data_IF_333634437817
#
_entry.id   IF_333634437817
#
_cell.length_a   1.000
_cell.length_b   1.000
_cell.length_c   1.000
_cell.angle_alpha   90.00
_cell.angle_beta   90.00
_cell.angle_gamma   90.00
#
_symmetry.space_group_name_H-M   'P 1'
#
loop_
_entity.id
_entity.type
_entity.pdbx_description
1 polymer ?
#
# COMPACT_ATOMS: atom_id res chain seq x y z
N UNK A 1 -33.74 -34.54 6.75
CA UNK A 1 -33.50 -33.06 5.84
C UNK A 1 -32.17 -32.32 7.04
N UNK A 2 -30.76 -32.58 6.47
CA UNK A 2 -29.80 -32.42 6.89
C UNK A 2 -29.59 -30.31 6.41
N UNK A 3 -30.00 -29.30 6.68
CA UNK A 3 -29.54 -28.05 5.95
C UNK A 3 -28.23 -27.89 5.91
N UNK A 4 -28.13 -27.49 4.86
CA UNK A 4 -26.39 -26.98 4.58
C UNK A 4 -26.52 -25.69 4.56
N UNK A 5 -26.64 -25.64 5.95
CA UNK A 5 -26.40 -23.74 6.31
C UNK A 5 -24.69 -23.89 5.95
N UNK A 6 -24.46 -22.99 4.90
CA UNK A 6 -23.44 -22.00 4.85
C UNK A 6 -22.99 -21.64 5.90
N UNK A 7 -21.90 -22.01 6.45
CA UNK A 7 -21.13 -21.31 7.77
C UNK A 7 -19.93 -20.16 7.21
N UNK A 8 -20.15 -19.12 7.12
CA UNK A 8 -19.84 -17.83 7.44
C UNK A 8 -18.81 -18.05 8.42
N UNK A 9 -17.54 -18.21 8.38
CA UNK A 9 -16.67 -17.90 9.77
C UNK A 9 -16.12 -16.41 9.68
N UNK A 10 -16.02 -16.30 11.63
CA UNK A 10 -15.57 -14.91 11.29
C UNK A 10 -14.05 -15.33 11.57
N UNK A 11 -13.53 -14.00 11.12
CA UNK A 11 -11.98 -14.16 10.94
C UNK A 11 -11.71 -12.66 11.47
N UNK A 12 -11.52 -12.44 12.57
CA UNK A 12 -10.21 -11.68 13.11
C UNK A 12 -9.05 -11.30 12.79
N UNK A 13 -8.26 -10.28 12.39
CA UNK A 13 -7.01 -10.18 12.06
C UNK A 13 -6.34 -9.21 13.49
N UNK A 14 -5.43 -9.41 13.81
CA UNK A 14 -4.79 -8.39 14.52
C UNK A 14 -3.42 -8.27 13.92
N UNK A 15 -2.79 -7.05 13.44
CA UNK A 15 -1.78 -6.68 12.60
C UNK A 15 -0.98 -5.54 13.53
N UNK A 16 0.40 -6.07 14.16
CA UNK A 16 1.37 -5.03 14.71
C UNK A 16 2.25 -5.02 13.65
N UNK A 17 2.82 -3.75 12.96
CA UNK A 17 3.67 -3.77 12.38
C UNK A 17 4.54 -2.51 12.20
N UNK A 18 6.21 -2.68 12.47
CA UNK A 18 7.02 -2.01 12.40
C UNK A 18 7.31 -1.83 10.76
N UNK A 19 7.66 -0.42 10.60
CA UNK A 19 8.44 -0.23 8.78
C UNK A 19 9.54 0.53 8.60
N UNK A 20 10.93 -0.49 8.50
CA UNK A 20 12.10 0.23 8.01
C UNK A 20 11.81 0.94 6.37
N UNK A 21 12.53 2.02 6.43
CA UNK A 21 12.50 2.47 5.03
C UNK A 21 13.82 3.27 4.98
N UNK A 22 14.43 3.02 3.68
CA UNK A 22 15.29 3.87 2.74
C UNK A 22 15.22 4.33 1.69
N UNK A 23 15.19 5.41 1.66
CA UNK A 23 15.19 6.16 0.21
C UNK A 23 16.53 6.85 -0.24
N UNK A 24 16.76 6.78 -1.24
CA UNK A 24 18.01 7.44 -2.16
C UNK A 24 16.72 8.19 -3.51
N UNK A 25 17.02 9.46 -3.48
CA UNK A 25 16.92 10.51 -4.23
C UNK A 25 18.31 11.03 -5.46
N UNK A 26 18.06 11.37 -6.62
CA UNK A 26 19.05 11.52 -7.64
C UNK A 26 18.39 11.85 -8.81
N UNK A 27 19.25 12.40 -9.44
CA UNK A 27 19.17 13.00 -10.99
C UNK A 27 19.73 12.54 -11.86
N UNK A 28 18.90 11.52 -12.93
CA UNK A 28 19.32 11.47 -13.81
C UNK A 28 18.64 11.67 -15.27
N UNK A 29 19.65 12.09 -16.39
CA UNK A 29 18.76 13.55 -17.30
C UNK A 29 17.78 14.50 -16.74
N UNK A 30 18.35 15.46 -16.26
CA UNK A 30 18.09 16.26 -15.61
C UNK A 30 16.19 15.71 -14.96
N UNK A 31 15.84 14.53 -14.74
CA UNK A 31 14.98 14.21 -13.84
C UNK A 31 14.68 13.68 -12.87
N UNK A 32 13.66 13.86 -11.98
CA UNK A 32 13.56 13.07 -10.53
C UNK A 32 13.62 11.77 -10.72
N UNK A 33 14.36 10.84 -9.82
CA UNK A 33 14.54 9.53 -10.03
C UNK A 33 15.29 9.07 -8.32
N UNK A 34 13.59 8.63 -7.90
CA UNK A 34 13.99 7.31 -6.44
C UNK A 34 13.75 6.21 -6.23
N UNK A 35 15.20 5.22 -5.69
CA UNK A 35 15.40 3.83 -5.16
C UNK A 35 15.09 4.10 -3.91
N UNK A 36 13.31 3.17 -3.21
CA UNK A 36 13.32 2.65 -1.75
C UNK A 36 13.25 1.64 -1.58
N UNK A 37 14.09 1.12 -0.22
CA UNK A 37 13.65 -0.04 -0.10
C UNK A 37 12.52 -0.10 1.33
N UNK A 38 11.93 -1.12 1.68
CA UNK A 38 11.23 -1.02 2.70
C UNK A 38 10.78 -2.52 3.01
N UNK A 39 11.38 -2.52 4.26
CA UNK A 39 11.38 -3.45 4.96
C UNK A 39 10.32 -3.46 6.26
N UNK A 40 9.09 -3.99 6.02
CA UNK A 40 8.02 -4.38 6.85
C UNK A 40 8.84 -5.60 8.65
N UNK A 41 8.58 -5.13 9.48
CA UNK A 41 8.49 -6.50 10.53
C UNK A 41 7.44 -6.46 11.28
N UNK A 42 7.05 -7.53 12.15
CA UNK A 42 5.89 -7.12 13.05
C UNK A 42 5.22 -8.68 13.36
N UNK A 43 4.11 -8.73 13.98
CA UNK A 43 3.38 -9.35 14.09
C UNK A 43 2.06 -9.62 14.08
N UNK A 44 1.40 -10.80 13.37
CA UNK A 44 0.41 -10.98 12.86
C UNK A 44 -0.53 -12.14 13.37
N UNK A 45 -1.56 -11.86 13.74
CA UNK A 45 -2.77 -12.31 14.67
C UNK A 45 -3.74 -12.99 13.98
N UNK A 46 -3.74 -13.96 13.68
CA UNK A 46 -5.55 -14.51 13.02
C UNK A 46 -6.18 -15.23 14.16
N UNK A 47 -7.62 -14.74 14.12
CA UNK A 47 -8.46 -15.57 14.76
C UNK A 47 -9.47 -15.96 13.79
N UNK A 48 -9.97 -17.56 13.75
CA UNK A 48 -11.05 -18.17 12.84
C UNK A 48 -11.87 -18.74 14.19
N UNK A 49 -13.53 -17.97 14.28
CA UNK A 49 -14.41 -18.34 14.57
C UNK A 49 -15.69 -19.03 13.82
N UNK A 50 -15.77 -20.44 14.37
CA UNK A 50 -17.12 -20.53 13.52
C UNK A 50 -18.55 -20.27 14.44
N UNK A 51 -19.36 -19.64 13.35
CA UNK A 51 -20.58 -19.40 14.28
C UNK A 51 -21.40 -20.31 15.26
N UNK A 52 -21.58 -21.49 14.65
CA UNK A 52 -21.96 -22.29 15.00
C UNK A 52 -21.24 -23.64 16.20
N UNK A 53 -20.46 -22.99 16.13
CA UNK A 53 -19.42 -23.72 17.22
C UNK A 53 -18.22 -23.04 17.78
N UNK A 54 -19.16 -21.68 18.86
CA UNK A 54 -18.35 -20.47 19.04
C UNK A 54 -17.10 -21.11 20.12
N UNK A 55 -17.22 -22.20 20.33
CA UNK A 55 -15.95 -22.34 21.58
C UNK A 55 -14.49 -22.88 20.78
N UNK A 56 -14.88 -23.24 19.05
CA UNK A 56 -14.10 -23.55 18.20
C UNK A 56 -13.33 -22.62 17.75
N UNK A 57 -12.03 -22.19 18.38
CA UNK A 57 -11.13 -21.17 17.69
C UNK A 57 -10.14 -21.34 17.30
N UNK A 58 -9.86 -21.08 16.04
CA UNK A 58 -8.21 -21.91 15.58
C UNK A 58 -7.56 -20.40 15.41
N UNK A 59 -6.28 -20.31 16.26
CA UNK A 59 -5.52 -19.01 16.26
C UNK A 59 -4.09 -19.13 15.82
N UNK A 60 -4.10 -18.66 14.57
CA UNK A 60 -2.56 -18.69 14.07
C UNK A 60 -1.77 -17.26 14.64
N UNK A 61 -0.47 -17.64 14.51
CA UNK A 61 0.61 -15.92 15.11
C UNK A 61 1.63 -16.55 14.19
N UNK A 62 1.91 -15.31 13.48
CA UNK A 62 3.35 -15.43 12.81
C UNK A 62 4.17 -13.96 13.22
N UNK A 63 5.37 -13.95 13.18
CA UNK A 63 5.82 -12.62 14.02
C UNK A 63 7.24 -13.15 13.27
N UNK A 64 8.20 -11.82 13.08
CA UNK A 64 9.37 -11.58 12.07
C UNK A 64 9.38 -10.53 11.15
N UNK A 65 9.99 -10.91 10.23
CA UNK A 65 10.17 -10.07 8.57
C UNK A 65 8.76 -10.27 7.98
N UNK A 66 8.18 -9.40 7.16
CA UNK A 66 7.54 -9.42 5.94
C UNK A 66 8.26 -9.02 5.28
N UNK A 67 7.86 -9.45 3.97
CA UNK A 67 8.52 -9.48 2.49
C UNK A 67 8.72 -7.76 2.34
N UNK A 68 10.26 -8.14 1.60
CA UNK A 68 11.00 -7.22 1.01
C UNK A 68 10.40 -6.07 -0.22
N UNK A 69 10.25 -4.97 0.18
CA UNK A 69 9.40 -4.00 -1.42
C UNK A 69 10.39 -3.27 -1.74
N UNK A 70 11.33 -3.03 -3.18
CA UNK A 70 11.80 -1.75 -4.02
C UNK A 70 11.20 -1.38 -4.69
N UNK A 71 11.35 0.19 -4.29
CA UNK A 71 10.28 1.08 -5.18
C UNK A 71 11.22 1.61 -5.98
N UNK A 72 10.41 1.96 -7.02
CA UNK A 72 11.59 2.74 -8.18
C UNK A 72 10.68 3.72 -8.58
N UNK A 73 10.97 4.83 -8.70
CA UNK A 73 10.24 6.25 -9.36
C UNK A 73 10.68 6.88 -10.16
N UNK A 74 10.49 7.87 -11.26
CA UNK A 74 10.50 8.39 -11.80
C UNK A 74 10.02 9.71 -12.70
N UNK A 75 10.37 11.30 -12.60
CA UNK A 75 9.75 12.24 -13.14
C UNK A 75 9.74 11.59 -14.88
N UNK A 76 8.33 12.09 -15.26
CA UNK A 76 8.37 11.01 -16.62
C UNK A 76 7.74 13.11 -17.11
N UNK A 77 7.12 13.74 -16.54
CA UNK A 77 6.36 15.11 -17.08
C UNK A 77 6.66 15.97 -15.55
N UNK A 78 7.18 17.11 -16.02
CA UNK A 78 7.25 18.43 -14.90
C UNK A 78 7.51 18.01 -13.68
N UNK A 79 8.16 16.88 -13.00
CA UNK A 79 9.01 16.48 -12.40
C UNK A 79 10.69 16.58 -12.29
N UNK A 80 11.06 17.80 -12.17
CA UNK A 80 12.76 18.18 -12.61
C UNK A 80 12.97 17.47 -11.00
N UNK A 81 14.77 17.40 -11.07
CA UNK A 81 15.55 17.03 -9.51
C UNK A 81 15.37 18.43 -9.05
N UNK A 82 14.66 18.62 -7.72
CA UNK A 82 14.66 19.69 -6.89
C UNK A 82 16.01 19.84 -6.14
N UNK A 83 16.48 20.83 -6.03
CA UNK A 83 17.36 21.26 -5.35
C UNK A 83 17.18 22.13 -4.10
N UNK A 84 17.37 22.16 -3.15
CA UNK A 84 17.10 23.02 -1.79
C UNK A 84 17.09 24.29 -2.36
N UNK A 85 17.82 25.25 -3.15
CA UNK A 85 17.71 26.21 -4.32
C UNK A 85 16.46 26.75 -4.87
N UNK A 86 15.99 25.49 -5.44
CA UNK A 86 14.74 25.81 -6.55
C UNK A 86 13.50 24.90 -6.14
N UNK A 87 13.68 24.60 -5.07
CA UNK A 87 12.38 23.92 -4.19
C UNK A 87 11.15 25.17 -3.82
N UNK A 88 11.89 26.08 -3.05
CA UNK A 88 11.24 27.01 -2.77
C UNK A 88 10.29 27.78 -3.84
N UNK A 89 11.02 27.88 -4.75
CA UNK A 89 10.35 28.76 -6.78
C UNK A 89 9.61 27.99 -7.34
N UNK A 90 9.88 26.62 -7.25
CA UNK A 90 9.46 25.76 -8.37
C UNK A 90 7.67 25.81 -7.67
N UNK A 91 6.68 26.01 -9.02
CA UNK A 91 5.30 25.75 -9.19
C UNK A 91 5.15 24.59 -9.30
N UNK A 92 3.90 24.06 -8.20
CA UNK A 92 3.28 22.93 -8.49
C UNK A 92 2.28 22.40 -9.47
N UNK A 93 2.54 22.71 -10.97
CA UNK A 93 1.27 22.66 -11.29
C UNK A 93 1.12 21.43 -11.91
N UNK A 94 0.90 20.51 -13.03
CA UNK A 94 0.77 19.42 -13.57
C UNK A 94 1.73 18.98 -13.43
N UNK A 95 2.06 17.43 -12.60
CA UNK A 95 3.21 16.53 -13.12
C UNK A 95 2.58 15.12 -13.18
N UNK A 96 3.72 15.05 -13.94
CA UNK A 96 3.82 12.95 -13.68
C UNK A 96 4.46 12.30 -13.34
N UNK A 97 4.70 11.50 -12.89
CA UNK A 97 5.88 10.59 -12.84
C UNK A 97 5.37 8.71 -13.05
N UNK A 98 6.22 7.81 -13.10
CA UNK A 98 6.14 6.35 -13.15
C UNK A 98 6.53 5.83 -11.94
N UNK A 99 6.18 4.89 -11.70
CA UNK A 99 6.30 4.17 -10.26
C UNK A 99 6.36 2.19 -10.85
N UNK A 100 7.40 2.12 -10.54
CA UNK A 100 7.29 0.28 -9.91
C UNK A 100 7.93 0.05 -8.82
N UNK A 101 7.09 -1.37 -8.09
CA UNK A 101 7.01 -1.66 -6.68
C UNK A 101 7.50 -3.77 -7.40
N UNK A 102 8.46 -3.76 -7.00
CA UNK A 102 8.61 -5.19 -6.78
C UNK A 102 9.03 -5.57 -5.35
N UNK A 103 7.94 -6.65 -4.66
CA UNK A 103 7.93 -7.09 -3.40
C UNK A 103 8.59 -8.52 -3.70
N UNK A 104 9.48 -8.80 -2.87
CA UNK A 104 10.18 -9.84 -2.57
C UNK A 104 9.86 -11.26 -1.93
N UNK A 105 9.39 -12.54 -2.32
CA UNK A 105 9.36 -13.44 -0.75
C UNK A 105 10.16 -13.32 0.15
N UNK A 106 10.74 -12.45 0.84
CA UNK A 106 11.80 -12.80 1.77
C UNK A 106 11.16 -12.60 3.00
N UNK A 107 10.01 -12.66 3.79
CA UNK A 107 9.12 -12.70 5.01
C UNK A 107 9.31 -14.11 4.99
N UNK A 108 8.86 -13.97 6.63
CA UNK A 108 8.78 -15.13 7.26
C UNK A 108 7.72 -15.89 7.13
N UNK A 109 7.56 -17.29 6.53
CA UNK A 109 6.12 -17.92 5.73
C UNK A 109 6.55 -19.31 6.53
N UNK A 110 5.44 -19.62 7.07
CA UNK A 110 5.27 -21.35 7.43
C UNK A 110 3.87 -21.92 6.44
N UNK A 111 4.24 -23.14 5.47
CA UNK A 111 2.99 -23.39 4.73
C UNK A 111 1.91 -24.18 5.86
N UNK A 112 2.38 -24.36 7.10
CA UNK A 112 1.59 -25.08 7.57
C UNK A 112 0.70 -24.05 8.51
N UNK A 113 0.96 -22.76 8.49
CA UNK A 113 -0.01 -21.70 9.39
C UNK A 113 -1.02 -21.08 7.93
N UNK A 114 -1.98 -20.65 8.54
CA UNK A 114 -2.99 -20.00 7.71
C UNK A 114 -3.25 -18.39 7.42
N UNK A 115 -1.77 -18.03 8.50
CA UNK A 115 -1.59 -16.68 8.27
C UNK A 115 -0.15 -16.13 8.12
N UNK A 116 0.25 -16.01 7.70
CA UNK A 116 1.88 -15.56 7.58
C UNK A 116 1.80 -14.01 7.00
N UNK A 117 3.37 -13.30 7.70
CA UNK A 117 3.81 -12.33 7.31
C UNK A 117 4.31 -11.84 6.04
N UNK A 118 4.91 -12.88 5.47
CA UNK A 118 5.68 -13.44 4.18
C UNK A 118 4.51 -13.75 3.19
N UNK A 119 4.30 -13.47 1.76
CA UNK A 119 3.10 -14.10 0.92
C UNK A 119 3.58 -15.38 -0.16
N UNK A 120 5.40 -15.44 0.25
CA UNK A 120 5.75 -16.98 -0.52
C UNK A 120 5.34 -16.26 -2.22
N UNK A 121 5.09 -15.63 -2.81
CA UNK A 121 5.55 -14.60 -3.94
C UNK A 121 5.53 -13.71 -4.28
N UNK A 122 6.37 -13.80 -5.28
CA UNK A 122 6.82 -12.41 -5.55
C UNK A 122 5.50 -11.38 -6.48
N UNK A 123 5.51 -10.07 -6.23
CA UNK A 123 4.42 -9.47 -7.01
C UNK A 123 5.25 -8.16 -7.49
N UNK A 124 4.61 -7.61 -8.88
CA UNK A 124 5.24 -6.08 -9.44
C UNK A 124 4.20 -5.61 -9.45
N UNK A 125 4.09 -4.08 -8.68
CA UNK A 125 3.16 -3.24 -9.07
C UNK A 125 3.74 -2.08 -10.21
N UNK A 126 2.96 -2.01 -11.25
CA UNK A 126 3.04 -0.39 -11.84
C UNK A 126 2.21 0.76 -11.56
N UNK A 127 2.53 1.73 -11.79
CA UNK A 127 1.85 2.86 -11.86
C UNK A 127 2.26 4.46 -12.02
N UNK A 128 1.22 5.42 -12.04
CA UNK A 128 1.37 6.74 -12.60
C UNK A 128 1.35 7.31 -12.03
N UNK A 129 1.95 7.93 -10.86
CA UNK A 129 1.66 9.06 -10.43
C UNK A 129 1.25 10.40 -10.41
N UNK A 130 0.23 10.98 -10.71
CA UNK A 130 -0.46 12.40 -11.53
C UNK A 130 -0.51 13.62 -9.96
N UNK A 131 0.07 14.65 -10.24
CA UNK A 131 -0.35 15.54 -9.65
C UNK A 131 -0.60 16.91 -10.24
N UNK A 132 -1.95 17.50 -10.08
CA UNK A 132 -2.36 18.58 -10.15
C UNK A 132 -2.09 19.64 -8.61
N UNK A 133 -1.02 20.78 -8.89
CA UNK A 133 -1.25 21.36 -7.82
C UNK A 133 -1.61 23.03 -7.77
N UNK A 134 -1.96 23.55 -7.14
CA UNK A 134 -2.70 24.77 -7.24
C UNK A 134 -2.22 25.64 -6.27
N UNK A 135 -1.51 26.33 -6.27
CA UNK A 135 -0.60 27.34 -5.65
C UNK A 135 0.57 28.10 -6.13
N UNK A 136 1.13 28.84 -5.45
CA UNK A 136 2.38 29.98 -6.21
C UNK A 136 3.50 28.80 -6.04
N UNK A 137 4.34 28.23 -4.96
CA UNK A 137 5.14 27.24 -5.03
C UNK A 137 4.78 26.04 -3.88
N UNK A 138 5.88 25.33 -3.95
CA UNK A 138 5.45 24.17 -2.22
C UNK A 138 5.73 24.86 -0.84
N UNK A 139 5.81 26.08 -1.24
CA UNK A 139 6.33 26.76 0.49
C UNK A 139 4.87 27.45 0.61
N UNK A 140 4.09 27.64 -0.52
CA UNK A 140 3.11 28.16 -0.55
C UNK A 140 1.93 27.84 0.97
N UNK A 141 1.61 28.70 1.60
CA UNK A 141 1.08 27.92 3.12
C UNK A 141 -0.88 27.39 2.65
N UNK A 142 -1.22 28.54 1.74
CA UNK A 142 -2.43 27.57 1.18
C UNK A 142 -2.26 26.49 -0.33
N UNK A 143 -0.85 26.14 -0.40
CA UNK A 143 -1.33 25.23 -1.85
C UNK A 143 -2.21 24.15 -1.23
N UNK A 144 -2.64 23.75 -2.69
CA UNK A 144 -3.77 22.28 -2.70
C UNK A 144 -2.83 21.55 -3.37
N UNK A 145 -3.48 20.54 -3.40
CA UNK A 145 -2.77 19.18 -4.54
C UNK A 145 -3.87 17.93 -4.58
N UNK A 146 -3.75 17.67 -6.03
CA UNK A 146 -4.91 16.89 -5.72
C UNK A 146 -4.43 15.67 -6.91
N UNK A 147 -4.14 14.96 -6.16
CA UNK A 147 -2.92 13.64 -6.24
C UNK A 147 -3.93 12.37 -6.52
N UNK A 148 -3.39 11.16 -7.82
CA UNK A 148 -3.77 10.26 -8.08
C UNK A 148 -2.48 9.36 -8.28
N UNK A 149 -3.17 8.15 -8.26
CA UNK A 149 -2.19 6.61 -8.41
C UNK A 149 -3.23 6.00 -8.97
N UNK A 150 -3.35 5.36 -10.81
CA UNK A 150 -3.55 4.27 -11.11
C UNK A 150 -2.47 3.68 -11.16
N UNK A 151 -2.68 2.49 -10.74
CA UNK A 151 -1.69 0.84 -10.52
C UNK A 151 -2.77 -0.16 -11.01
N UNK A 152 -1.59 -0.89 -11.66
CA UNK A 152 -2.04 -2.37 -11.21
C UNK A 152 -1.11 -3.39 -11.11
N UNK A 153 -1.34 -3.79 -10.19
CA UNK A 153 -0.44 -5.30 -10.03
C UNK A 153 -0.95 -6.40 -10.32
N UNK A 154 0.76 -7.33 -10.80
CA UNK A 154 0.63 -8.09 -11.12
C UNK A 154 1.40 -9.27 -10.08
N UNK A 155 0.64 -10.71 -9.78
CA UNK A 155 1.07 -12.04 -8.46
C UNK A 155 1.70 -13.02 -9.54
N UNK A 156 2.68 -13.27 -8.67
CA UNK A 156 3.35 -14.84 -9.40
C UNK A 156 2.44 -15.65 -8.06
N UNK A 157 2.96 -16.94 -8.89
CA UNK A 157 2.17 -17.81 -7.85
C UNK A 157 2.72 -18.33 -6.49
N UNK A 158 1.84 -19.00 -5.41
CA UNK A 158 2.12 -19.25 -4.27
C UNK A 158 1.77 -20.55 -4.13
N UNK A 159 2.92 -21.43 -4.78
CA UNK A 159 3.50 -22.87 -4.71
C UNK A 159 3.15 -24.00 -3.53
N UNK A 160 3.87 -23.26 -1.99
CA UNK A 160 3.29 -23.83 -0.93
C UNK A 160 2.16 -23.43 -0.07
N UNK A 161 1.05 -23.03 -0.50
CA UNK A 161 -0.33 -22.34 0.21
C UNK A 161 -0.48 -23.61 1.35
N UNK A 162 -1.02 -22.81 2.51
CA UNK A 162 -1.79 -23.60 3.48
C UNK A 162 -2.36 -25.04 3.16
N UNK A 163 -2.54 -26.04 3.16
CA UNK A 163 -3.81 -27.24 2.88
C UNK A 163 -3.93 -26.69 1.15
N UNK A 164 -3.19 -26.37 0.60
CA UNK A 164 -3.34 -26.15 -0.81
C UNK A 164 -2.23 -26.93 -1.52
N UNK A 165 -2.36 -26.80 -2.64
CA UNK A 165 -1.47 -27.00 -4.09
C UNK A 165 -0.53 -26.11 -4.41
N UNK A 166 -1.22 -25.33 -4.81
CA UNK A 166 -0.89 -24.08 -5.39
C UNK A 166 -1.88 -22.68 -5.17
N UNK A 167 -1.71 -21.52 -4.99
CA UNK A 167 -2.57 -20.19 -4.94
C UNK A 167 -2.00 -19.08 -5.99
N UNK A 168 -2.63 -18.90 -7.18
CA UNK A 168 -2.54 -17.91 -7.81
C UNK A 168 -3.94 -16.79 -7.50
N UNK A 169 -2.98 -15.51 -8.59
CA UNK A 169 -3.79 -14.07 -8.37
C UNK A 169 -4.07 -13.25 -9.48
N UNK A 170 -5.46 -13.30 -10.06
CA UNK A 170 -5.51 -12.55 -11.11
C UNK A 170 -4.87 -10.85 -10.67
N UNK A 171 -4.73 -10.32 -12.19
CA UNK A 171 -4.13 -8.69 -11.72
C UNK A 171 -5.38 -8.18 -10.85
N UNK A 172 -4.94 -6.93 -10.15
CA UNK A 172 -5.53 -6.27 -9.18
C UNK A 172 -4.98 -4.79 -9.47
N UNK A 173 -6.46 -4.12 -10.25
CA UNK A 173 -6.01 -2.27 -10.30
C UNK A 173 -6.80 -1.41 -9.08
N UNK A 174 -5.55 -0.62 -8.53
CA UNK A 174 -6.08 0.39 -7.57
C UNK A 174 -5.76 2.05 -8.52
N UNK A 175 -6.66 2.26 -7.97
CA UNK A 175 -7.24 4.08 -8.22
C UNK A 175 -6.83 4.40 -6.61
N UNK A 176 -5.58 5.30 -6.46
CA UNK A 176 -5.84 6.09 -5.07
C UNK A 176 -6.08 7.46 -5.86
N UNK A 177 -6.83 8.03 -4.56
CA UNK A 177 -7.08 9.86 -4.59
C UNK A 177 -6.40 10.67 -3.70
N UNK A 178 -5.79 11.80 -3.34
CA UNK A 178 -5.51 12.01 -2.52
C UNK A 178 -5.79 13.77 -2.86
N UNK A 179 -6.68 14.55 -1.79
CA UNK A 179 -6.94 16.12 -1.91
C UNK A 179 -6.08 16.61 -0.69
N UNK A 180 -5.24 16.83 -0.71
CA UNK A 180 -4.43 17.68 0.36
C UNK A 180 -4.79 19.43 -0.10
N UNK A 181 -4.88 19.65 1.19
CA UNK A 181 -4.49 21.22 1.59
C UNK A 181 -4.09 21.92 3.13
N UNK A 182 -3.34 22.90 2.36
CA UNK A 182 -2.43 23.80 3.66
C UNK A 182 -3.08 24.36 4.11
N UNK A 183 -3.25 24.44 5.31
CA UNK A 183 -4.42 26.41 5.93
C UNK A 183 -2.96 26.69 6.12
N UNK A 184 -1.86 26.70 6.68
CA UNK A 184 -0.94 27.00 6.91
C UNK A 184 0.48 26.25 7.01
N UNK A 185 2.02 27.21 7.17
CA UNK A 185 3.19 26.67 6.95
C UNK A 185 3.01 25.06 7.68
N UNK A 186 2.44 25.45 9.09
CA UNK A 186 2.88 23.95 9.93
C UNK A 186 1.39 23.30 10.09
N UNK A 187 0.26 23.25 9.52
CA UNK A 187 -0.89 22.36 9.69
C UNK A 187 -1.58 22.57 7.92
N UNK A 188 -1.39 21.19 7.84
CA UNK A 188 -2.20 20.64 6.63
C UNK A 188 -3.22 19.17 6.59
N UNK A 189 -3.94 19.27 5.57
CA UNK A 189 -5.04 18.28 5.70
C UNK A 189 -5.27 17.23 4.47
N UNK A 190 -5.30 16.18 4.57
CA UNK A 190 -6.09 15.47 3.30
C UNK A 190 -7.60 14.90 3.30
N UNK A 191 -7.79 14.86 2.42
CA UNK A 191 -9.05 13.65 2.20
C UNK A 191 -8.51 12.82 1.19
N UNK A 192 -8.53 11.23 1.96
CA UNK A 192 -8.15 10.30 1.17
C UNK A 192 -8.88 9.14 0.29
N UNK A 193 -8.69 8.84 -0.75
CA UNK A 193 -9.66 7.82 -0.95
C UNK A 193 -8.75 6.53 -1.90
N UNK A 194 -9.51 4.97 -1.98
CA UNK A 194 -8.85 4.09 -2.72
C UNK A 194 -9.78 3.63 -3.20
N UNK A 195 -10.24 2.70 -4.52
CA UNK A 195 -10.62 2.10 -5.10
C UNK A 195 -9.92 1.01 -5.69
N UNK A 196 -10.39 -0.33 -5.37
CA UNK A 196 -9.77 -1.60 -5.80
C UNK A 196 -11.01 -2.26 -6.44
N UNK A 197 -10.40 -3.07 -7.56
CA UNK A 197 -10.76 -4.21 -8.49
C UNK A 197 -10.10 -5.13 -9.05
N UNK A 198 -10.91 -6.30 -9.07
CA UNK A 198 -9.99 -7.21 -9.65
C UNK A 198 -8.91 -8.16 -8.44
N UNK A 199 -7.66 -9.12 -8.80
CA UNK A 199 -7.32 -9.73 -7.67
C UNK A 199 -8.14 -10.73 -7.56
N UNK A 200 -8.73 -11.67 -8.09
CA UNK A 200 -9.40 -12.58 -7.77
C UNK A 200 -8.37 -13.90 -7.10
N UNK A 201 -8.36 -15.14 -6.55
CA UNK A 201 -7.36 -15.67 -6.17
C UNK A 201 -8.24 -17.12 -6.65
N UNK A 202 -7.01 -17.99 -7.16
CA UNK A 202 -7.87 -19.10 -7.66
C UNK A 202 -6.40 -20.34 -6.59
N UNK A 203 -7.35 -21.03 -5.96
CA UNK A 203 -6.76 -22.72 -5.49
C UNK A 203 -6.61 -23.54 -6.62
N UNK A 204 -6.07 -24.14 -6.42
CA UNK A 204 -5.53 -25.86 -7.43
C UNK A 204 -6.50 -25.41 -8.73
N UNK A 205 -6.17 -23.98 -9.43
CA UNK A 205 -7.27 -23.45 -10.70
C UNK A 205 -8.68 -23.68 -10.31
N UNK A 206 -9.18 -23.65 -9.20
CA UNK A 206 -10.34 -23.30 -9.13
C UNK A 206 -10.57 -21.60 -8.37
N UNK A 207 -11.68 -20.91 -9.18
CA UNK A 207 -11.79 -19.69 -8.76
C UNK A 207 -12.59 -19.87 -7.13
N UNK A 208 -11.72 -18.85 -6.04
CA UNK A 208 -12.22 -18.65 -4.72
C UNK A 208 -13.63 -17.65 -4.67
N UNK A 209 -13.81 -17.13 -5.75
CA UNK A 209 -14.47 -15.83 -6.15
C UNK A 209 -15.13 -15.01 -5.29
N UNK A 210 -13.74 -14.49 -4.85
CA UNK A 210 -13.26 -13.23 -4.10
C UNK A 210 -12.90 -11.90 -4.56
N UNK A 211 -13.20 -11.88 -6.14
CA UNK A 211 -12.70 -10.53 -6.46
C UNK A 211 -12.81 -9.32 -5.85
N UNK A 212 -11.97 -9.05 -5.81
CA UNK A 212 -12.03 -7.60 -5.15
C UNK A 212 -12.95 -6.26 -5.58
N UNK A 213 -13.98 -5.76 -5.05
CA UNK A 213 -14.43 -4.56 -5.94
C UNK A 213 -14.86 -3.71 -4.56
N UNK A 214 -13.92 -2.90 -3.68
CA UNK A 214 -13.90 -2.25 -2.61
C UNK A 214 -13.57 -0.80 -2.85
N UNK A 215 -14.32 0.42 -2.17
CA UNK A 215 -13.88 1.68 -2.32
C UNK A 215 -13.51 2.25 -0.42
N UNK A 216 -12.44 2.40 -0.26
CA UNK A 216 -12.40 2.68 1.04
C UNK A 216 -11.80 4.63 1.11
N UNK A 217 -12.17 4.81 1.94
CA UNK A 217 -12.22 6.35 2.50
C UNK A 217 -11.46 6.55 3.56
N UNK A 218 -10.08 7.82 3.40
CA UNK A 218 -9.96 8.49 5.09
C UNK A 218 -9.37 9.58 4.89
N UNK A 219 -8.94 10.23 5.98
CA UNK A 219 -8.73 11.51 6.53
C UNK A 219 -7.12 11.18 7.25
N UNK A 220 -6.49 12.67 6.90
CA UNK A 220 -5.06 12.55 7.08
C UNK A 220 -4.98 14.49 7.81
N UNK A 221 -4.20 14.58 9.06
CA UNK A 221 -4.47 15.60 9.46
C UNK A 221 -2.29 15.71 10.03
N UNK A 222 -1.95 16.46 9.15
CA UNK A 222 -0.17 16.83 9.46
C UNK A 222 -0.35 17.75 10.37
N UNK A 223 0.82 18.20 11.17
CA UNK A 223 0.89 19.30 12.30
C UNK A 223 2.67 18.89 12.24
N UNK A 224 3.37 20.64 11.72
CA UNK A 224 4.77 20.82 11.99
C UNK A 224 4.94 21.55 12.57
N UNK A 225 5.85 20.93 13.79
CA UNK A 225 6.22 21.91 15.23
C UNK A 225 7.66 22.66 14.79
N UNK A 226 8.01 21.78 14.44
CA UNK A 226 9.57 22.14 13.87
C UNK A 226 9.88 22.15 12.50
N UNK A 227 11.45 22.71 12.10
CA UNK A 227 11.90 22.21 11.00
C UNK A 227 12.30 20.46 10.99
N UNK A 228 12.53 19.92 11.95
CA UNK A 228 12.85 18.15 12.27
C UNK A 228 11.79 17.98 12.78
N UNK A 229 10.59 18.19 13.49
CA UNK A 229 9.44 17.66 14.29
C UNK A 229 8.18 17.75 13.86
N UNK A 230 7.50 16.97 13.34
CA UNK A 230 6.15 16.67 12.76
C UNK A 230 5.08 15.34 13.71
N UNK A 231 3.73 15.76 13.63
CA UNK A 231 2.93 14.34 13.49
C UNK A 231 2.41 14.42 12.62
N UNK A 232 1.52 13.38 12.32
CA UNK A 232 0.79 13.38 11.37
C UNK A 232 -0.43 11.88 11.59
N UNK A 233 -1.49 12.20 11.75
CA UNK A 233 -2.60 11.35 12.19
C UNK A 233 -3.21 11.05 10.95
N UNK A 234 -3.59 9.81 11.09
CA UNK A 234 -4.38 9.53 9.52
C UNK A 234 -5.83 8.28 10.04
N UNK A 235 -6.77 8.60 10.00
CA UNK A 235 -8.07 7.59 9.81
C UNK A 235 -8.74 7.22 8.89
N UNK A 236 -9.01 6.12 8.71
CA UNK A 236 -9.42 5.27 7.61
C UNK A 236 -10.55 4.18 7.91
#
# INVERSE_FOLDING_TARGET
>A
MLGTGIVNPELDLDIDLVIAQYTRTMSISDRYVSFTVVQPTGELASTVTLPNAPNFQNQTKSDGLGDTQILFSAGLYNLPPLTQENYASFKPDFAVGGLARLTLPTGEYDENKSANLGANRYSIQLGAPITFGFGESFLDPRLTTFDLLPSVTFFGDNDDPFNAGTVSQSALYKLEAHLTHNFNPGIWASIDGVYSYGGETETDGQSNDNKQRSFNMGATLGIQFSKSLGLKLSYC
#
